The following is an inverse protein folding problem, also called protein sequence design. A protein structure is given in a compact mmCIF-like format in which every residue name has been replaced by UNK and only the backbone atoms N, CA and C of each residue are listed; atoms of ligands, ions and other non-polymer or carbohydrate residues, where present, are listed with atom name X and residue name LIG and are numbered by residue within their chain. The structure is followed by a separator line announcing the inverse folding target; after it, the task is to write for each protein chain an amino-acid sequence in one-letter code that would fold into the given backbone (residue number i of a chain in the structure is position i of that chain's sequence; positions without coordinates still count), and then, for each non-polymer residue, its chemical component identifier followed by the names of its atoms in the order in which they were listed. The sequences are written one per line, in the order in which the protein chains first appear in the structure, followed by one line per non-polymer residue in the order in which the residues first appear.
data_IF_473085162268
#
_entry.id   IF_473085162268
#
_cell.length_a   1.000
_cell.length_b   1.000
_cell.length_c   1.000
_cell.angle_alpha   90.00
_cell.angle_beta   90.00
_cell.angle_gamma   90.00
#
_symmetry.space_group_name_H-M   'P 1'
#
loop_
_entity.id
_entity.type
_entity.pdbx_description
1 polymer ?
#
# COMPACT_ATOMS: atom_id res chain seq x y z
N UNK A 1 18.55 -1.70 -10.95
CA UNK A 1 18.29 0.29 -11.40
C UNK A 1 19.57 0.69 -10.34
N UNK A 2 19.51 0.63 -8.65
CA UNK A 2 20.43 1.24 -8.09
C UNK A 2 22.05 1.10 -8.17
N UNK A 3 22.34 -0.32 -8.10
CA UNK A 3 23.97 -0.93 -8.52
C UNK A 3 24.25 -0.36 -9.86
N UNK A 4 23.39 0.26 -11.26
CA UNK A 4 23.53 1.18 -12.36
C UNK A 4 22.93 2.43 -11.79
N UNK A 5 23.64 3.34 -10.73
CA UNK A 5 23.20 4.48 -10.93
C UNK A 5 22.14 5.14 -11.50
N UNK A 6 21.15 4.51 -11.71
CA UNK A 6 20.14 4.70 -12.66
C UNK A 6 18.83 5.57 -11.41
N UNK A 7 19.07 5.23 -10.27
CA UNK A 7 18.56 5.73 -9.05
C UNK A 7 19.15 5.80 -7.98
N UNK A 8 18.97 6.36 -6.74
CA UNK A 8 19.14 6.76 -5.39
C UNK A 8 18.61 5.49 -4.79
N UNK A 9 19.75 5.27 -3.31
CA UNK A 9 19.32 4.17 -2.37
C UNK A 9 17.76 4.84 -1.61
N UNK A 10 17.72 6.38 -1.75
CA UNK A 10 16.43 6.44 -0.76
C UNK A 10 15.56 6.51 -1.92
N UNK A 11 15.18 6.43 -3.23
CA UNK A 11 14.12 6.29 -4.27
C UNK A 11 14.24 4.75 -4.39
N UNK A 12 14.91 3.85 -3.86
CA UNK A 12 14.64 2.75 -3.62
C UNK A 12 13.61 2.52 -2.33
N UNK A 13 14.03 2.96 -1.05
CA UNK A 13 13.58 2.83 0.17
C UNK A 13 12.19 3.54 0.27
N UNK A 14 11.91 4.78 -0.62
CA UNK A 14 10.58 5.47 -0.88
C UNK A 14 9.77 4.60 -1.98
N UNK A 15 10.26 3.65 -2.60
CA UNK A 15 9.56 2.86 -3.56
C UNK A 15 9.13 1.79 -2.73
N UNK A 16 9.45 1.19 -1.58
CA UNK A 16 9.38 -0.54 -0.92
C UNK A 16 8.16 0.55 0.11
N UNK A 17 8.14 1.62 0.57
CA UNK A 17 7.11 2.56 1.52
C UNK A 17 5.86 2.57 0.40
N UNK A 18 5.94 2.68 -0.50
CA UNK A 18 5.14 2.85 -1.45
C UNK A 18 4.64 1.90 -1.96
N UNK A 19 5.18 0.66 -2.18
CA UNK A 19 4.72 -0.78 -2.21
C UNK A 19 3.98 -1.15 -0.85
N UNK A 20 4.13 -1.38 0.21
CA UNK A 20 3.97 -1.63 1.26
C UNK A 20 2.78 -1.10 2.03
N UNK A 21 2.49 0.48 1.37
CA UNK A 21 1.09 1.07 2.01
C UNK A 21 0.33 0.73 0.81
N UNK A 22 0.35 0.51 -0.69
CA UNK A 22 -0.18 -0.26 -1.27
C UNK A 22 -0.99 -0.95 -0.91
N UNK A 23 -0.64 -2.39 -0.63
CA UNK A 23 -0.75 -3.58 -0.09
C UNK A 23 -1.33 -3.20 1.18
N UNK A 24 -1.35 -2.64 2.07
CA UNK A 24 -1.52 -2.33 3.08
C UNK A 24 -3.27 -1.34 3.15
N UNK A 25 -3.51 -1.01 2.33
CA UNK A 25 -4.69 -0.77 1.65
C UNK A 25 -5.61 -1.41 0.95
N UNK A 26 -4.95 -2.20 0.52
CA UNK A 26 -5.67 -3.30 0.01
C UNK A 26 -5.62 -3.09 -1.32
N UNK A 27 -4.63 -2.39 -1.88
CA UNK A 27 -4.51 -2.02 -3.41
C UNK A 27 -3.76 -3.43 -4.18
N UNK A 28 -5.21 -4.23 -4.64
CA UNK A 28 -4.84 -5.26 -5.81
C UNK A 28 -4.13 -5.20 -7.00
N UNK A 29 -3.75 -3.97 -7.64
CA UNK A 29 -3.64 -3.66 -8.73
C UNK A 29 -1.97 -2.73 -8.29
N UNK A 30 -1.38 -3.46 -7.76
CA UNK A 30 0.41 -2.96 -7.54
C UNK A 30 1.24 -3.49 -8.70
N UNK A 31 1.40 -2.47 -9.71
CA UNK A 31 2.35 -3.17 -10.35
C UNK A 31 3.36 -2.58 -10.90
N UNK A 32 4.64 -2.49 -11.42
CA UNK A 32 5.73 -1.12 -11.82
C UNK A 32 4.76 -0.28 -13.19
N UNK A 33 3.96 -0.24 -14.06
CA UNK A 33 3.25 0.30 -14.44
C UNK A 33 2.77 1.76 -13.79
N UNK A 34 2.07 1.69 -12.11
CA UNK A 34 1.83 2.76 -11.54
C UNK A 34 2.82 3.31 -10.50
N UNK A 35 4.26 3.40 -10.93
CA UNK A 35 5.43 4.30 -10.47
C UNK A 35 5.79 4.55 -11.65
N UNK A 36 6.26 5.86 -11.60
CA UNK A 36 7.06 6.46 -12.68
C UNK A 36 8.29 7.89 -12.13
N UNK A 37 9.23 7.75 -12.98
CA UNK A 37 9.94 8.73 -12.89
C UNK A 37 10.28 9.91 -13.45
N UNK A 38 10.85 11.12 -13.25
CA UNK A 38 10.85 12.17 -14.16
C UNK A 38 11.56 11.88 -15.00
N UNK A 39 11.76 12.28 -16.86
CA UNK A 39 12.46 12.25 -17.37
C UNK A 39 13.49 13.27 -16.94
N UNK A 40 15.10 12.39 -16.71
CA UNK A 40 15.85 13.97 -16.49
C UNK A 40 17.47 12.83 -16.45
N UNK A 41 18.23 13.52 -16.47
CA UNK A 41 19.25 12.72 -16.44
C UNK A 41 19.52 11.79 -15.17
N UNK A 42 20.26 10.62 -15.22
CA UNK A 42 20.49 9.82 -13.65
C UNK A 42 21.17 10.14 -12.68
N UNK A 43 20.70 10.33 -10.94
CA UNK A 43 19.57 9.47 -10.58
C UNK A 43 18.12 10.55 -10.62
N UNK A 44 17.62 9.46 -11.99
CA UNK A 44 16.22 9.33 -11.91
C UNK A 44 15.44 9.94 -10.40
N UNK A 45 14.44 10.88 -10.58
CA UNK A 45 13.40 11.37 -9.15
C UNK A 45 12.11 10.82 -9.51
N UNK A 46 11.98 10.28 -8.39
CA UNK A 46 10.25 9.35 -8.25
C UNK A 46 9.41 10.36 -8.64
N UNK A 47 8.08 10.29 -9.70
CA UNK A 47 7.21 11.47 -9.52
C UNK A 47 6.19 11.12 -8.17
N UNK A 48 5.39 12.32 -8.23
CA UNK A 48 4.20 11.60 -6.96
C UNK A 48 3.38 10.43 -7.16
N UNK A 49 2.97 9.96 -6.37
CA UNK A 49 2.14 8.72 -6.34
C UNK A 49 0.75 8.66 -6.77
N UNK A 50 0.52 7.92 -7.38
CA UNK A 50 -0.82 7.81 -8.46
C UNK A 50 -1.71 6.59 -7.81
N UNK A 51 -2.96 6.73 -8.51
CA UNK A 51 -3.60 4.69 -8.33
C UNK A 51 -3.79 4.40 -6.64
N UNK A 52 -3.32 4.92 -5.90
CA UNK A 52 -3.45 4.53 -5.11
C UNK A 52 -4.67 4.30 -3.96
N UNK A 53 -5.54 3.32 -4.81
CA UNK A 53 -6.93 2.58 -4.18
C UNK A 53 -6.97 1.01 -3.68
N UNK A 54 -7.79 0.95 -3.03
CA UNK A 54 -7.94 -0.08 -2.71
C UNK A 54 -8.94 -1.10 -3.47
N UNK A 55 -8.21 -1.44 -4.58
CA UNK A 55 -8.64 -2.45 -5.77
C UNK A 55 -9.27 -3.71 -5.85
N UNK A 56 -8.75 -4.20 -4.64
CA UNK A 56 -9.60 -5.33 -4.36
C UNK A 56 -11.04 -5.76 -3.74
N UNK A 57 -11.54 -4.05 -3.97
CA UNK A 57 -13.06 -3.84 -3.49
C UNK A 57 -13.55 -3.43 -4.79
N UNK A 58 -13.26 -3.45 -6.14
CA UNK A 58 -13.36 -3.02 -7.33
C UNK A 58 -14.40 -4.24 -7.63
N UNK A 59 -15.73 -4.02 -8.39
CA UNK A 59 -16.68 -4.57 -8.65
C UNK A 59 -15.45 -5.96 -9.72
N UNK A 60 -15.79 -7.27 -9.84
CA UNK A 60 -15.30 -7.97 -10.22
C UNK A 60 -15.75 -8.31 -12.12
N UNK A 61 -15.42 -8.93 -12.40
CA UNK A 61 -15.61 -9.32 -14.41
C UNK A 61 -17.34 -9.63 -14.11
N UNK A 62 -17.73 -10.08 -12.78
CA UNK A 62 -19.25 -10.15 -12.61
C UNK A 62 -20.11 -9.43 -11.74
N UNK A 63 -19.41 -8.37 -12.37
CA UNK A 63 -19.98 -6.72 -11.14
C UNK A 63 -20.20 -7.07 -9.89
N UNK A 64 -19.77 -8.29 -9.21
CA UNK A 64 -19.78 -8.54 -7.93
C UNK A 64 -18.89 -7.52 -6.77
N UNK A 65 -19.29 -7.00 -5.42
CA UNK A 65 -18.54 -6.09 -4.86
C UNK A 65 -18.45 -7.39 -3.79
N UNK A 66 -17.05 -7.08 -2.85
CA UNK A 66 -16.82 -8.03 -1.45
C UNK A 66 -17.32 -6.79 -0.18
N UNK A 67 -17.75 -7.64 0.59
CA UNK A 67 -18.31 -7.08 1.45
C UNK A 67 -17.70 -7.06 2.77
N UNK A 68 -16.44 -7.87 3.00
CA UNK A 68 -15.95 -7.93 4.08
C UNK A 68 -14.60 -7.65 4.24
N UNK A 69 -13.91 -7.24 4.77
CA UNK A 69 -12.19 -7.11 5.34
C UNK A 69 -11.01 -8.05 4.63
N UNK A 70 -10.50 -7.98 3.49
CA UNK A 70 -9.66 -8.81 3.00
C UNK A 70 -8.07 -9.06 3.89
N UNK A 71 -7.63 -10.56 3.36
CA UNK A 71 -6.02 -10.23 4.40
C UNK A 71 -5.51 -9.77 3.30
N UNK A 72 -4.82 -8.84 4.21
CA UNK A 72 -3.33 -8.22 3.89
C UNK A 72 -2.54 -9.02 3.57
N UNK A 73 -1.92 -9.29 1.71
CA UNK A 73 -0.64 -9.97 1.40
C UNK A 73 0.33 -9.15 2.39
N UNK A 74 1.54 -10.32 3.06
CA UNK A 74 2.80 -9.81 3.39
C UNK A 74 3.76 -9.83 2.08
N UNK A 75 4.71 -9.48 2.13
CA UNK A 75 5.72 -9.30 1.32
C UNK A 75 6.98 -9.43 1.69
N UNK A 76 8.07 -10.63 1.60
CA UNK A 76 9.21 -10.81 2.52
C UNK A 76 10.22 -10.20 1.66
N UNK A 77 10.22 -9.68 0.56
CA UNK A 77 11.02 -9.23 0.06
C UNK A 77 11.08 -7.30 0.43
N UNK A 78 10.19 -6.77 1.06
CA UNK A 78 10.49 -5.44 1.32
C UNK A 78 10.83 -5.26 2.66
N UNK A 79 11.32 -4.29 2.70
CA UNK A 79 11.93 -4.14 4.02
C UNK A 79 11.50 -3.71 5.52
N UNK A 80 12.25 -3.87 6.08
CA UNK A 80 10.97 -3.91 7.81
C UNK A 80 11.26 -2.62 8.06
N UNK A 81 11.56 -1.38 7.48
CA UNK A 81 11.86 -0.08 7.91
C UNK A 81 10.95 0.30 6.78
N UNK A 82 10.38 -0.24 5.45
CA UNK A 82 8.98 0.44 5.03
C UNK A 82 7.76 -0.02 5.50
N UNK A 83 8.08 -1.52 5.95
CA UNK A 83 6.70 -1.93 6.65
C UNK A 83 6.14 -0.77 7.77
N UNK A 84 7.35 -0.42 8.54
CA UNK A 84 7.30 0.27 9.98
C UNK A 84 6.69 1.69 9.15
N UNK A 85 7.28 2.08 8.42
CA UNK A 85 6.78 3.61 7.87
C UNK A 85 5.35 3.34 7.45
N UNK A 86 5.18 2.43 6.46
CA UNK A 86 3.99 2.58 6.30
C UNK A 86 2.23 1.78 6.67
N UNK A 87 2.77 1.79 7.88
CA UNK A 87 1.58 0.91 8.76
C UNK A 87 0.42 1.78 9.25
N UNK A 88 1.65 2.64 9.97
CA UNK A 88 0.85 3.94 10.83
C UNK A 88 0.22 4.85 9.55
N UNK A 89 0.28 4.93 8.28
CA UNK A 89 0.22 5.60 7.26
C UNK A 89 -1.35 5.00 6.51
N UNK A 90 -1.35 3.47 6.42
CA UNK A 90 -2.54 2.54 6.25
C UNK A 90 -3.73 3.10 7.08
N UNK A 91 -3.34 2.79 8.71
CA UNK A 91 -3.94 2.93 9.68
C UNK A 91 -5.40 3.78 9.57
N UNK A 92 -3.94 5.18 9.09
CA UNK A 92 -5.36 6.86 9.27
C UNK A 92 -5.96 6.20 8.11
N UNK A 93 -5.15 5.83 6.81
CA UNK A 93 -6.29 5.85 5.63
C UNK A 93 -7.60 5.31 6.03
N UNK A 94 -7.32 3.99 6.70
CA UNK A 94 -8.77 3.00 6.83
C UNK A 94 -9.41 4.13 8.05
N UNK A 95 -9.25 4.58 8.82
CA UNK A 95 -9.74 5.47 9.62
C UNK A 95 -10.72 6.32 9.52
N UNK A 96 -9.72 6.95 8.23
CA UNK A 96 -10.60 7.99 7.39
C UNK A 96 -11.42 7.79 6.52
N UNK A 97 -11.39 6.63 5.84
CA UNK A 97 -12.63 5.91 4.94
C UNK A 97 -13.64 5.53 6.01
N UNK A 98 -13.31 5.30 7.20
CA UNK A 98 -14.27 4.50 8.13
C UNK A 98 -14.89 5.84 8.94
N UNK A 99 -14.59 7.26 8.86
CA UNK A 99 -15.32 8.09 9.45
C UNK A 99 -15.87 8.81 8.25
N UNK A 100 -16.21 8.73 6.87
CA UNK A 100 -15.88 10.13 5.85
C UNK A 100 -17.57 9.55 5.41
N UNK A 101 -18.52 10.76 5.41
CA UNK A 101 -19.89 10.21 5.30
C UNK A 101 -20.10 10.05 3.78
N UNK A 102 -19.35 10.60 2.70
CA UNK A 102 -19.22 10.67 1.50
C UNK A 102 -19.69 8.96 0.90
N UNK A 103 -18.89 8.06 2.11
CA UNK A 103 -18.70 6.80 1.44
C UNK A 103 -19.62 5.91 2.02
N UNK A 104 -20.26 4.90 1.27
CA UNK A 104 -20.88 4.28 1.76
C UNK A 104 -20.71 3.34 3.15
N UNK A 105 -22.09 3.02 3.66
CA UNK A 105 -22.59 2.19 5.24
C UNK A 105 -21.74 1.44 5.05
N UNK A 106 -22.28 0.44 3.94
CA UNK A 106 -21.45 -1.08 3.82
C UNK A 106 -19.77 -1.17 4.18
N UNK A 107 -19.66 -0.14 3.27
CA UNK A 107 -17.87 -0.09 2.79
C UNK A 107 -17.19 0.48 4.00
N UNK A 108 -17.45 1.76 4.99
CA UNK A 108 -17.45 2.15 6.17
C UNK A 108 -17.41 0.81 7.05
N UNK A 109 -18.01 -0.06 7.31
CA UNK A 109 -18.01 -1.17 8.26
C UNK A 109 -16.67 -1.92 7.48
N UNK A 110 -16.45 -2.33 6.43
CA UNK A 110 -15.21 -3.05 6.24
C UNK A 110 -13.88 -2.01 6.29
N UNK A 111 -14.21 -1.08 6.20
CA UNK A 111 -13.07 -0.13 6.94
C UNK A 111 -12.73 -0.21 8.46
N UNK A 112 -13.16 -0.29 9.23
CA UNK A 112 -13.72 -0.76 10.51
C UNK A 112 -12.80 -1.39 10.72
N UNK A 113 -13.08 -2.81 9.82
CA UNK A 113 -12.49 -4.06 10.18
C UNK A 113 -10.68 -3.69 9.78
N UNK A 114 -10.33 -3.29 8.56
CA UNK A 114 -9.05 -3.18 8.19
C UNK A 114 -7.95 -2.98 8.92
N UNK A 115 -8.20 -2.41 10.17
CA UNK A 115 -7.03 -1.77 11.11
C UNK A 115 -6.58 -3.11 11.92
N UNK A 116 -7.86 -4.21 12.06
CA UNK A 116 -6.95 -5.43 12.59
C UNK A 116 -6.42 -6.39 11.97
N UNK A 117 -6.84 -6.19 10.24
CA UNK A 117 -5.76 -7.09 9.58
C UNK A 117 -4.00 -6.62 9.95
N UNK A 118 -4.32 -4.95 9.39
CA UNK A 118 -2.95 -4.22 9.55
C UNK A 118 -2.34 -4.54 10.63
N UNK A 119 -2.88 -4.64 12.31
CA UNK A 119 -1.97 -5.51 13.14
C UNK A 119 -1.28 -6.68 12.93
N UNK A 120 -2.09 -7.19 12.44
CA UNK A 120 -1.67 -9.04 11.67
C UNK A 120 0.05 -9.02 11.00
N UNK A 121 -0.17 -7.76 9.70
CA UNK A 121 0.85 -7.37 9.64
C UNK A 121 2.23 -6.78 10.38
N UNK A 122 1.52 -6.07 10.94
CA UNK A 122 2.90 -5.81 12.22
C UNK A 122 3.55 -6.36 13.13
N UNK A 123 2.70 -7.31 13.18
CA UNK A 123 2.92 -8.52 14.18
C UNK A 123 3.85 -9.27 13.27
N UNK A 124 3.94 -9.87 12.45
CA UNK A 124 5.16 -10.40 11.24
C UNK A 124 5.73 -9.74 10.64
N UNK A 125 6.12 -8.53 10.99
CA UNK A 125 6.90 -7.31 10.48
C UNK A 125 7.89 -7.47 11.50
N UNK A 126 7.25 -7.10 13.11
CA UNK A 126 8.24 -7.08 14.10
C UNK A 126 8.64 -8.44 14.31
N UNK A 127 8.37 -9.80 13.31
CA UNK A 127 9.14 -10.95 13.92
C UNK A 127 10.31 -11.13 12.86
N UNK A 128 10.02 -9.86 11.63
CA UNK A 128 10.96 -10.15 10.37
C UNK A 128 12.51 -9.88 11.09
N UNK A 129 13.36 -10.68 11.23
CA UNK A 129 14.61 -10.56 10.76
C UNK A 129 15.51 -9.10 10.54
N UNK A 130 16.22 -8.78 11.02
CA UNK A 130 17.13 -7.46 10.83
C UNK A 130 18.64 -7.90 9.60
#
# INVERSE_FOLDING_TARGET
MCEQQLVTHQSVAQTEVIWAFGRLIANSDMHAGNLSFYLSEPPFALTPVYDMLPMAYAPNSAGMLRDAAIEVKFDLNISKSAWLTAIPLAQQFWQTVARDPRISEAFRHIAQEMPEKIRQIEEKVTRMGG
#
